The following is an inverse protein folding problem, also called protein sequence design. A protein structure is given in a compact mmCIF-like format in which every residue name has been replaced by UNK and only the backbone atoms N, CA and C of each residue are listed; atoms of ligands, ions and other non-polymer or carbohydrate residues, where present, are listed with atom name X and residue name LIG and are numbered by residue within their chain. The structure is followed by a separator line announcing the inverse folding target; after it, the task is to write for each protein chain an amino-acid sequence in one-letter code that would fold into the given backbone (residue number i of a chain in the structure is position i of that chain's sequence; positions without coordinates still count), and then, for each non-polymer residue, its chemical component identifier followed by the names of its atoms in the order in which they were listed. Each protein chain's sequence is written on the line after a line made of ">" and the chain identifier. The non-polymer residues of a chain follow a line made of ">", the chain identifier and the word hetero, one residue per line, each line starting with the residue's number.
data_IF_966252442784
#
_entry.id   IF_966252442784
#
_cell.length_a   1.000
_cell.length_b   1.000
_cell.length_c   1.000
_cell.angle_alpha   90.00
_cell.angle_beta   90.00
_cell.angle_gamma   90.00
#
_symmetry.space_group_name_H-M   'P 1'
#
loop_
_entity.id
_entity.type
_entity.pdbx_description
1 polymer ?
#
# COMPACT_ATOMS: atom_id res chain seq x y z
N UNK A 1 7.18 19.25 -9.78
CA UNK A 1 7.37 19.87 -8.10
C UNK A 1 8.43 19.22 -7.29
N UNK A 2 9.33 19.75 -6.10
CA UNK A 2 10.14 18.38 -5.44
C UNK A 2 9.40 18.24 -4.77
N UNK A 3 9.45 16.95 -4.80
CA UNK A 3 8.93 15.99 -3.70
C UNK A 3 9.46 16.22 -1.82
N UNK A 4 8.66 16.81 -0.93
CA UNK A 4 9.52 16.74 0.51
C UNK A 4 10.17 15.27 0.30
N UNK A 5 11.54 15.03 0.74
CA UNK A 5 11.91 13.78 1.01
C UNK A 5 10.92 13.55 2.14
N UNK A 6 11.07 12.27 2.49
CA UNK A 6 9.92 11.45 3.27
C UNK A 6 10.91 10.80 3.90
N UNK A 7 11.29 11.47 5.46
CA UNK A 7 12.24 11.52 6.31
C UNK A 7 11.21 10.92 7.63
N UNK A 8 12.24 9.64 7.72
CA UNK A 8 11.83 9.04 8.87
C UNK A 8 11.89 9.09 10.70
N UNK A 9 10.88 9.33 10.58
CA UNK A 9 10.74 9.62 12.02
C UNK A 9 11.23 8.93 12.92
N UNK A 10 12.47 8.38 13.48
CA UNK A 10 12.76 7.55 14.17
C UNK A 10 12.18 7.36 15.91
N UNK A 11 12.39 8.50 16.09
CA UNK A 11 11.70 8.71 17.58
C UNK A 11 10.19 8.78 17.53
N UNK A 12 9.54 8.83 16.88
CA UNK A 12 8.12 8.22 16.86
C UNK A 12 7.95 6.78 16.53
N UNK A 13 8.56 5.83 15.94
CA UNK A 13 8.68 4.86 15.33
C UNK A 13 9.05 3.62 16.41
N UNK A 14 10.58 4.42 17.39
CA UNK A 14 10.58 4.02 18.96
C UNK A 14 9.37 4.15 19.66
N UNK A 15 8.98 5.47 19.80
CA UNK A 15 7.41 5.11 21.17
C UNK A 15 6.55 4.71 20.53
N UNK A 16 6.07 4.02 19.39
CA UNK A 16 5.05 3.23 19.10
C UNK A 16 5.47 1.72 19.02
N UNK A 17 6.86 1.06 18.36
CA UNK A 17 7.46 0.09 19.28
C UNK A 17 7.09 -0.62 20.82
N UNK A 18 7.37 0.76 21.58
CA UNK A 18 7.08 0.26 23.06
C UNK A 18 6.11 0.61 23.07
N UNK A 19 5.51 1.61 23.38
CA UNK A 19 4.12 1.99 23.76
C UNK A 19 2.89 1.15 23.30
N UNK A 20 2.95 -0.01 22.65
CA UNK A 20 1.96 -0.84 21.66
C UNK A 20 1.08 0.48 20.60
N UNK A 21 1.36 1.73 20.20
CA UNK A 21 0.50 2.32 19.74
C UNK A 21 0.90 2.11 18.57
N UNK A 22 -0.47 1.89 17.61
CA UNK A 22 -0.15 1.88 15.91
C UNK A 22 0.28 2.80 15.59
N UNK A 23 1.28 2.45 14.62
CA UNK A 23 2.32 3.50 13.60
C UNK A 23 1.56 2.98 12.52
N UNK A 24 0.96 4.23 11.65
CA UNK A 24 0.14 4.15 10.56
C UNK A 24 0.47 5.23 9.45
N UNK A 25 0.82 4.55 8.00
CA UNK A 25 1.28 5.13 6.85
C UNK A 25 -0.06 5.37 5.88
N UNK A 26 -0.32 5.96 5.45
CA UNK A 26 -1.61 6.23 4.22
C UNK A 26 -1.35 6.62 2.94
N UNK A 27 -1.27 5.60 2.12
CA UNK A 27 -0.90 6.77 0.43
C UNK A 27 -1.70 5.99 -0.44
N UNK A 28 -1.90 6.93 -1.45
CA UNK A 28 -2.89 6.71 -2.52
C UNK A 28 -1.96 6.25 -3.72
N UNK A 29 -1.04 6.00 -3.74
CA UNK A 29 0.20 5.39 -4.70
C UNK A 29 1.26 4.84 -4.38
N UNK A 30 1.82 4.45 -4.70
CA UNK A 30 3.08 3.19 -4.69
C UNK A 30 4.30 3.58 -5.13
N UNK A 31 4.64 4.73 -5.93
CA UNK A 31 6.07 5.05 -5.79
C UNK A 31 7.16 4.70 -5.45
N UNK A 32 8.28 4.60 -5.72
CA UNK A 32 9.83 3.83 -5.41
C UNK A 32 10.15 4.64 -3.96
N UNK A 33 9.96 5.95 -3.92
CA UNK A 33 9.75 6.22 -2.91
C UNK A 33 9.34 6.25 -1.30
N UNK A 34 8.19 5.65 -1.67
CA UNK A 34 7.21 5.50 -0.71
C UNK A 34 7.43 3.91 -0.15
N UNK A 35 7.94 3.04 -1.27
CA UNK A 35 8.38 1.40 -0.77
C UNK A 35 9.51 1.47 -0.01
N UNK A 36 10.58 2.48 -0.24
CA UNK A 36 12.12 3.06 0.08
C UNK A 36 11.21 3.46 1.65
N UNK A 37 10.35 4.36 1.77
CA UNK A 37 10.51 4.63 3.42
C UNK A 37 9.38 3.85 3.97
N UNK A 38 8.65 2.75 3.10
CA UNK A 38 7.83 1.80 4.19
C UNK A 38 8.86 0.68 4.67
N UNK A 39 9.80 0.06 3.68
CA UNK A 39 11.10 -0.56 4.15
C UNK A 39 11.98 0.15 5.46
N UNK A 40 12.29 1.35 5.47
CA UNK A 40 13.14 1.86 6.38
C UNK A 40 12.09 1.92 7.87
N UNK A 41 11.18 2.22 7.73
CA UNK A 41 10.07 2.32 9.12
C UNK A 41 10.19 0.71 9.21
N UNK A 42 9.87 -0.07 8.66
CA UNK A 42 9.96 -1.38 9.13
C UNK A 42 11.51 -1.62 9.57
N UNK A 43 12.20 -1.49 9.23
CA UNK A 43 14.18 -1.86 9.95
C UNK A 43 14.43 -1.11 11.11
N UNK A 44 13.40 -0.17 11.23
CA UNK A 44 13.41 0.72 12.75
C UNK A 44 12.57 0.09 13.55
N UNK A 45 11.46 -0.28 12.89
CA UNK A 45 10.13 -0.90 13.70
C UNK A 45 10.66 -2.35 14.63
N UNK A 46 11.05 -3.43 13.50
CA UNK A 46 11.53 -5.19 14.30
C UNK A 46 12.99 -4.21 15.06
N UNK A 47 13.64 -3.99 14.81
CA UNK A 47 15.53 -3.25 15.12
C UNK A 47 14.90 -2.99 17.03
N UNK A 48 13.93 -2.29 17.22
CA UNK A 48 13.42 -1.59 18.72
C UNK A 48 12.98 -2.95 19.05
N UNK A 49 12.31 -4.27 18.21
CA UNK A 49 11.81 -5.44 18.68
C UNK A 49 12.93 -6.20 18.87
N UNK A 50 14.10 -6.17 18.66
CA UNK A 50 14.90 -7.30 18.51
C UNK A 50 15.08 -8.45 17.23
N UNK A 51 14.10 -8.06 16.37
CA UNK A 51 13.58 -8.88 15.37
C UNK A 51 14.00 -8.21 14.12
N UNK A 52 15.20 -7.53 13.75
CA UNK A 52 15.74 -6.80 12.61
C UNK A 52 16.06 -8.15 11.62
N UNK A 53 16.35 -9.78 12.10
CA UNK A 53 16.43 -10.72 11.37
C UNK A 53 15.36 -11.41 10.36
N UNK A 54 14.28 -11.07 10.54
CA UNK A 54 12.62 -11.11 9.73
C UNK A 54 12.55 -10.14 8.75
N UNK A 55 13.23 -9.20 8.48
CA UNK A 55 12.92 -7.36 7.34
C UNK A 55 12.21 -8.07 6.38
N UNK A 56 13.72 -8.52 5.59
CA UNK A 56 13.68 -9.05 4.19
C UNK A 56 12.25 -9.47 4.08
N UNK A 57 11.98 -10.76 5.11
CA UNK A 57 11.17 -11.65 4.42
C UNK A 57 9.44 -10.73 4.32
N UNK A 58 9.10 -9.92 5.72
CA UNK A 58 8.31 -8.91 5.70
C UNK A 58 8.26 -7.93 4.90
N UNK A 59 9.30 -7.10 4.64
CA UNK A 59 9.49 -6.24 3.28
C UNK A 59 8.72 -6.75 2.10
N UNK A 60 9.12 -8.20 1.71
CA UNK A 60 8.50 -8.62 0.60
C UNK A 60 6.80 -9.01 0.81
N UNK A 61 6.98 -9.21 1.59
CA UNK A 61 5.02 -9.82 1.99
C UNK A 61 4.48 -8.24 2.05
N UNK A 62 4.83 -7.12 2.71
CA UNK A 62 4.44 -5.74 2.47
C UNK A 62 4.39 -4.85 1.83
N UNK A 63 5.54 -5.37 0.49
CA UNK A 63 5.32 -5.13 -0.88
C UNK A 63 4.18 -5.44 -1.61
N UNK A 64 4.21 -7.12 -1.28
CA UNK A 64 3.36 -7.88 -2.57
C UNK A 64 1.70 -7.20 -1.84
N UNK A 65 1.47 -7.33 -0.91
CA UNK A 65 -0.19 -6.98 -0.03
C UNK A 65 -0.39 -5.40 -0.75
N UNK A 66 0.72 -5.00 -0.59
CA UNK A 66 0.66 -3.42 -0.70
C UNK A 66 0.17 -2.86 -2.49
N UNK A 67 0.93 -3.65 -3.38
CA UNK A 67 0.99 -3.65 -4.89
C UNK A 67 -0.50 -4.56 -5.29
N UNK A 68 -1.18 -5.23 -4.51
CA UNK A 68 -2.34 -6.06 -4.34
C UNK A 68 -3.55 -5.42 -4.32
N UNK A 69 -3.58 -4.60 -2.71
CA UNK A 69 -4.40 -3.50 -2.70
C UNK A 69 -3.77 -2.42 -4.06
N UNK A 70 -2.82 -1.74 -4.40
CA UNK A 70 -2.89 -0.34 -5.04
C UNK A 70 -3.82 -0.98 -6.67
N UNK A 71 -3.81 -2.51 -6.89
CA UNK A 71 -4.23 -3.29 -8.09
C UNK A 71 -5.73 -2.74 -8.28
N UNK A 72 -6.08 -3.18 -6.81
CA UNK A 72 -7.86 -3.31 -6.77
C UNK A 72 -7.86 -1.92 -6.78
N UNK A 73 -7.41 -0.92 -6.20
CA UNK A 73 -8.52 0.36 -6.33
C UNK A 73 -7.86 0.62 -7.83
N UNK A 74 -6.89 0.08 -9.09
CA UNK A 74 -6.64 0.54 -10.37
C UNK A 74 -8.01 -0.01 -11.04
N UNK A 75 -8.06 -1.38 -10.50
CA UNK A 75 -9.41 -1.89 -11.23
C UNK A 75 -10.85 -0.99 -11.27
N UNK A 76 -10.65 -1.03 -10.34
CA UNK A 76 -12.19 -0.24 -9.83
C UNK A 76 -11.81 1.13 -10.79
N UNK A 77 -11.80 1.98 -10.71
CA UNK A 77 -11.33 3.77 -11.71
C UNK A 77 -11.29 2.87 -13.00
N UNK A 78 -10.30 1.75 -13.32
CA UNK A 78 -10.63 1.06 -15.22
C UNK A 78 -11.82 0.95 -15.55
N UNK A 79 -12.98 -0.03 -14.82
CA UNK A 79 -13.98 -0.39 -15.13
C UNK A 79 -14.95 0.38 -15.08
N UNK A 80 -14.89 1.40 -14.17
CA UNK A 80 -15.67 2.65 -13.86
C UNK A 80 -15.96 3.72 -15.16
N UNK A 81 -14.69 3.90 -15.50
CA UNK A 81 -14.18 4.53 -16.68
C UNK A 81 -14.40 3.91 -18.03
N UNK A 82 -14.40 2.88 -17.82
CA UNK A 82 -15.00 2.07 -19.31
C UNK A 82 -16.35 1.56 -19.62
N UNK A 83 -16.99 1.55 -18.18
CA UNK A 83 -18.81 1.65 -18.33
C UNK A 83 -18.99 0.09 -18.29
N UNK A 84 -17.85 -0.59 -17.23
CA UNK A 84 -18.17 -2.12 -17.06
C UNK A 84 -18.33 -1.91 -15.49
N UNK A 85 -19.42 -3.00 -15.04
CA UNK A 85 -19.07 -3.52 -13.76
C UNK A 85 -18.16 -4.43 -13.35
N UNK A 86 -17.72 -4.37 -12.40
CA UNK A 86 -15.99 -5.00 -11.87
C UNK A 86 -16.76 -6.71 -11.02
N UNK A 87 -18.24 -6.50 -10.88
CA UNK A 87 -18.65 -7.59 -9.60
C UNK A 87 -19.68 -8.69 -11.57
N UNK A 88 -19.51 -8.28 -12.23
CA UNK A 88 -20.27 -8.87 -13.39
C UNK A 88 -18.79 -9.88 -14.14
N UNK A 89 -18.71 -11.33 -14.03
CA UNK A 89 -18.09 -12.29 -14.64
C UNK A 89 -17.44 -11.52 -15.95
N UNK A 90 -18.46 -11.21 -16.97
CA UNK A 90 -18.08 -11.46 -18.36
C UNK A 90 -17.70 -9.77 -18.72
N UNK A 91 -17.60 -8.55 -18.13
CA UNK A 91 -17.38 -7.33 -18.02
C UNK A 91 -16.13 -7.80 -17.46
N UNK A 92 -15.66 -8.46 -16.37
CA UNK A 92 -14.58 -8.61 -15.65
C UNK A 92 -13.76 -9.36 -16.74
N UNK A 93 -14.02 -10.31 -17.60
CA UNK A 93 -13.13 -11.12 -18.27
C UNK A 93 -12.47 -10.13 -19.54
N UNK A 94 -13.72 -9.35 -19.66
CA UNK A 94 -13.39 -8.46 -21.24
C UNK A 94 -12.58 -7.32 -20.32
N UNK A 95 -12.90 -6.61 -19.61
CA UNK A 95 -11.87 -5.63 -19.46
C UNK A 95 -10.79 -6.28 -18.98
N UNK A 96 -10.38 -7.13 -18.11
CA UNK A 96 -9.05 -8.03 -18.17
C UNK A 96 -8.23 -7.82 -19.56
N UNK A 97 -8.71 -7.99 -20.82
CA UNK A 97 -7.80 -8.13 -21.58
C UNK A 97 -7.01 -7.19 -22.49
N UNK A 98 -7.13 -5.75 -21.84
CA UNK A 98 -6.43 -4.91 -21.81
C UNK A 98 -6.00 -4.12 -20.32
N UNK A 99 -6.74 -4.21 -19.51
CA UNK A 99 -6.32 -3.51 -18.47
C UNK A 99 -4.65 -3.29 -18.22
N UNK A 100 -3.97 -4.43 -18.26
CA UNK A 100 -2.54 -4.44 -18.43
C UNK A 100 -2.13 -3.45 -18.89
N UNK A 101 -2.50 -3.62 -20.56
CA UNK A 101 -1.94 -2.28 -21.54
C UNK A 101 -2.35 -1.27 -21.16
N UNK A 102 -3.61 -0.76 -21.17
CA UNK A 102 -4.17 0.20 -20.94
C UNK A 102 -3.65 1.08 -19.61
N UNK A 103 -3.63 0.44 -18.26
CA UNK A 103 -3.31 1.13 -17.35
C UNK A 103 -1.47 1.40 -17.37
N UNK A 104 -0.39 0.62 -17.95
CA UNK A 104 0.92 0.93 -18.11
C UNK A 104 1.29 2.31 -18.87
N UNK A 105 0.12 2.14 -20.21
CA UNK A 105 0.79 3.15 -21.03
C UNK A 105 0.26 5.25 -20.46
N UNK A 106 -1.09 4.74 -19.50
CA UNK A 106 -1.77 5.97 -18.65
C UNK A 106 -1.47 5.98 -17.25
N UNK A 107 -0.32 5.17 -16.66
CA UNK A 107 -0.15 5.45 -15.22
C UNK A 107 -0.58 5.96 -14.50
N UNK A 108 -0.33 7.51 -14.72
CA UNK A 108 -0.53 8.98 -14.44
C UNK A 108 -1.93 8.90 -14.19
N UNK A 109 -2.70 8.81 -14.85
CA UNK A 109 -4.50 9.28 -15.43
C UNK A 109 -5.11 8.46 -14.06
N UNK A 110 -4.53 6.99 -14.53
CA UNK A 110 -5.50 6.25 -13.13
C UNK A 110 -4.88 6.23 -11.72
N UNK A 111 -3.95 6.66 -11.86
CA UNK A 111 -3.32 7.18 -10.36
C UNK A 111 -3.51 8.26 -9.77
N UNK A 112 -4.08 9.70 -10.27
CA UNK A 112 -4.32 10.69 -10.49
C UNK A 112 -5.83 10.28 -10.25
N UNK A 113 -6.69 9.59 -10.74
CA UNK A 113 -8.15 9.19 -10.64
C UNK A 113 -8.78 8.73 -9.31
N UNK A 114 -7.56 7.71 -9.06
CA UNK A 114 -7.53 6.74 -7.66
C UNK A 114 -7.74 7.73 -6.59
N UNK A 115 -6.58 8.91 -6.67
CA UNK A 115 -6.51 9.74 -5.69
C UNK A 115 -7.97 10.95 -5.70
N UNK A 116 -8.56 11.55 -6.59
CA UNK A 116 -9.57 12.05 -6.75
C UNK A 116 -10.65 10.90 -5.98
N UNK A 117 -10.84 9.98 -6.37
CA UNK A 117 -11.76 9.08 -5.48
C UNK A 117 -11.61 8.59 -4.11
N UNK A 118 -10.85 8.99 -3.53
CA UNK A 118 -9.94 9.21 -2.44
C UNK A 118 -9.62 7.43 -1.95
N UNK A 119 -9.23 6.79 -3.11
CA UNK A 119 -8.95 5.17 -2.59
C UNK A 119 -7.47 5.18 -2.57
N UNK A 120 -7.40 4.56 -1.15
CA UNK A 120 -6.08 4.81 -0.52
C UNK A 120 -5.62 3.37 0.12
N UNK A 121 -4.39 3.45 0.35
CA UNK A 121 -4.19 2.10 0.71
C UNK A 121 -3.51 2.40 2.38
N UNK A 122 -3.77 1.59 3.47
CA UNK A 122 -3.30 1.89 4.46
C UNK A 122 -2.51 0.78 5.33
N UNK A 123 -1.03 1.12 5.71
CA UNK A 123 -0.26 0.47 6.36
C UNK A 123 -0.38 0.38 7.77
N UNK A 124 0.07 -0.96 8.94
CA UNK A 124 -0.64 -0.65 9.68
C UNK A 124 0.56 -1.31 10.52
N UNK A 125 1.57 -0.72 11.63
CA UNK A 125 2.49 -1.54 12.45
C UNK A 125 2.13 -0.91 13.90
N UNK A 126 1.87 -2.73 14.48
CA UNK A 126 1.65 -2.14 15.66
C UNK A 126 2.55 -3.76 16.87
N UNK A 127 3.48 -3.20 17.78
CA UNK A 127 3.43 -4.47 18.90
C UNK A 127 2.42 -4.60 19.80
N UNK A 128 1.70 -5.60 19.96
CA UNK A 128 0.72 -6.15 21.18
C UNK A 128 1.43 -7.36 21.99
N UNK A 129 2.51 -7.12 22.62
CA UNK A 129 2.39 -8.22 23.87
C UNK A 129 3.84 -8.89 23.41
N UNK A 130 3.49 -10.27 23.20
CA UNK A 130 4.27 -10.75 22.36
C UNK A 130 4.81 -10.81 21.28
N UNK A 131 3.21 -10.29 19.91
CA UNK A 131 2.50 -10.26 19.04
C UNK A 131 3.06 -9.01 18.14
N UNK A 132 3.64 -8.99 16.68
CA UNK A 132 3.93 -8.07 16.23
C UNK A 132 2.54 -8.20 15.37
N UNK A 133 1.75 -7.15 14.94
CA UNK A 133 0.99 -7.23 13.37
C UNK A 133 1.03 -6.41 12.46
N UNK A 134 0.92 -6.89 11.39
CA UNK A 134 1.23 -5.48 10.44
C UNK A 134 0.17 -5.68 8.93
N UNK A 135 -0.65 -5.03 9.24
CA UNK A 135 -1.92 -5.28 8.68
C UNK A 135 -1.82 -4.08 7.03
N UNK A 136 -2.03 -4.49 6.18
CA UNK A 136 -2.25 -3.71 4.52
C UNK A 136 -3.77 -3.47 4.40
N UNK A 137 -4.37 -2.67 5.14
CA UNK A 137 -5.84 -2.09 4.89
C UNK A 137 -5.93 -1.22 3.50
N UNK A 138 -7.00 -2.09 2.39
CA UNK A 138 -7.54 -1.18 1.53
C UNK A 138 -8.72 -0.77 1.78
N UNK A 139 -9.00 0.67 1.61
CA UNK A 139 -10.35 1.45 1.97
C UNK A 139 -11.61 0.87 0.78
N UNK A 140 -11.23 -0.16 -0.22
CA UNK A 140 -12.01 -0.61 -1.08
C UNK A 140 -12.01 -2.23 -1.20
N UNK A 141 -12.88 -3.10 -1.58
CA UNK A 141 -12.79 -4.35 -1.45
C UNK A 141 -11.70 -5.34 -2.44
N UNK A 142 -11.45 -6.00 -1.74
CA UNK A 142 -10.20 -6.85 -2.90
C UNK A 142 -11.04 -7.78 -3.58
N UNK A 143 -10.69 -7.68 -5.17
CA UNK A 143 -11.13 -8.39 -6.12
C UNK A 143 -10.16 -9.22 -6.64
#
# INVERSE_FOLDING_TARGET
>A
MAGNELVVDVAKIKKAAHSAIPLTITTYTLPHEIEVYMEAVLEVFLGELGQARIKDYLVYCLRELAVNAKKANTKRVYFEIKGMDLNDSADYEEGMKSFKSDTMENIAYYLQKQKEKQFYVKLIFQARGANVILEVRNNSQMT
#
